data_IF_642376445925
#
_entry.id   IF_642376445925
#
_cell.length_a   1.000
_cell.length_b   1.000
_cell.length_c   1.000
_cell.angle_alpha   90.00
_cell.angle_beta   90.00
_cell.angle_gamma   90.00
#
_symmetry.space_group_name_H-M   'P 1'
#
loop_
_entity.id
_entity.type
_entity.pdbx_description
1 polymer ?
#
# COMPACT_ATOMS: atom_id res chain seq x y z
N UNK A 1 23.51 -7.14 -11.61
CA UNK A 1 22.90 -5.62 -11.45
C UNK A 1 22.88 -5.68 -10.15
N UNK A 2 22.49 -6.63 -9.17
CA UNK A 2 22.25 -7.07 -7.77
C UNK A 2 20.59 -6.28 -7.40
N UNK A 3 19.40 -6.80 -8.17
CA UNK A 3 18.37 -6.32 -8.35
C UNK A 3 17.69 -7.14 -7.15
N UNK A 4 16.92 -7.36 -6.39
CA UNK A 4 16.48 -7.84 -5.50
C UNK A 4 14.58 -7.97 -5.55
N UNK A 5 14.27 -7.35 -6.07
CA UNK A 5 13.06 -7.06 -5.88
C UNK A 5 12.60 -6.98 -7.84
N UNK A 6 11.08 -8.26 -8.18
CA UNK A 6 10.80 -8.13 -9.00
C UNK A 6 9.00 -8.04 -9.50
N UNK A 7 8.68 -6.43 -9.55
CA UNK A 7 7.04 -6.03 -9.43
C UNK A 7 6.54 -6.21 -10.52
N UNK A 8 5.50 -6.93 -10.34
CA UNK A 8 4.17 -7.34 -11.68
C UNK A 8 5.01 -7.47 -12.96
N UNK A 9 5.22 -8.51 -12.94
CA UNK A 9 5.66 -8.97 -14.13
C UNK A 9 5.08 -9.53 -15.50
N UNK A 10 3.86 -9.89 -14.89
CA UNK A 10 3.22 -10.08 -15.94
C UNK A 10 1.48 -9.48 -16.10
N UNK A 11 0.96 -9.61 -16.54
CA UNK A 11 -0.73 -9.12 -16.67
C UNK A 11 -1.27 -9.60 -15.37
N UNK A 12 -1.60 -8.79 -14.04
CA UNK A 12 -1.91 -9.42 -12.93
C UNK A 12 -2.89 -10.27 -12.57
N UNK A 13 -4.00 -9.87 -13.22
CA UNK A 13 -4.75 -10.83 -13.66
C UNK A 13 -4.60 -12.31 -14.07
N UNK A 14 -3.63 -12.78 -14.91
CA UNK A 14 -3.24 -13.80 -15.10
C UNK A 14 -2.39 -14.56 -14.15
N UNK A 15 -2.33 -15.22 -13.30
CA UNK A 15 -1.67 -15.18 -12.08
C UNK A 15 -0.85 -16.67 -12.55
N UNK A 16 -1.29 -17.57 -13.76
CA UNK A 16 -0.51 -18.34 -13.78
C UNK A 16 0.31 -18.17 -14.72
N UNK A 17 0.47 -16.51 -15.11
CA UNK A 17 1.49 -16.41 -15.83
C UNK A 17 2.79 -15.85 -15.03
N UNK A 18 2.18 -14.96 -13.75
CA UNK A 18 3.24 -14.67 -12.90
C UNK A 18 3.69 -15.61 -12.29
N UNK A 19 3.50 -16.58 -12.04
CA UNK A 19 3.54 -18.06 -10.73
C UNK A 19 5.18 -18.66 -11.84
N UNK A 20 4.66 -18.76 -13.69
CA UNK A 20 5.83 -19.20 -14.07
C UNK A 20 6.87 -18.38 -14.00
N UNK A 21 6.78 -17.12 -13.59
CA UNK A 21 8.01 -16.44 -13.64
C UNK A 21 8.27 -16.60 -12.12
N UNK A 22 7.84 -17.00 -11.16
CA UNK A 22 8.25 -16.85 -9.31
C UNK A 22 9.01 -17.54 -9.12
N UNK A 23 8.33 -18.90 -10.20
CA UNK A 23 8.81 -20.35 -10.05
C UNK A 23 10.23 -20.59 -11.01
N UNK A 24 10.11 -19.77 -11.82
CA UNK A 24 11.37 -19.93 -12.70
C UNK A 24 12.64 -18.94 -12.06
N UNK A 25 12.37 -18.12 -11.65
CA UNK A 25 13.40 -16.98 -10.89
C UNK A 25 13.90 -17.72 -9.60
N UNK A 26 15.12 -16.31 -8.91
CA UNK A 26 15.56 -16.52 -7.73
C UNK A 26 15.50 -15.10 -6.91
N UNK A 27 14.82 -13.89 -8.03
CA UNK A 27 14.66 -12.61 -7.61
C UNK A 27 13.58 -12.91 -6.89
N UNK A 28 12.87 -11.96 -6.09
CA UNK A 28 11.69 -11.97 -5.64
C UNK A 28 10.40 -11.40 -5.98
N UNK A 29 9.58 -12.18 -6.88
CA UNK A 29 8.46 -11.81 -7.38
C UNK A 29 7.34 -11.29 -6.57
N UNK A 30 7.07 -10.12 -7.38
CA UNK A 30 6.06 -9.57 -5.72
C UNK A 30 4.51 -9.12 -6.85
N UNK A 31 4.04 -8.77 -6.22
CA UNK A 31 2.29 -8.11 -6.67
C UNK A 31 1.12 -8.04 -6.10
N UNK A 32 -0.42 -7.54 -6.84
CA UNK A 32 -1.38 -7.34 -6.10
C UNK A 32 -1.85 -6.38 -5.56
N UNK A 33 -1.33 -5.29 -6.34
CA UNK A 33 -1.37 -3.69 -5.66
C UNK A 33 -3.02 -3.59 -6.36
N UNK A 34 -3.51 -4.43 -7.40
CA UNK A 34 -5.05 -3.87 -8.08
C UNK A 34 -5.97 -5.19 -7.65
N UNK A 35 -5.18 -5.87 -6.69
CA UNK A 35 -6.55 -6.86 -6.34
C UNK A 35 -7.01 -6.30 -5.06
N UNK A 36 -8.26 -6.42 -5.41
CA UNK A 36 -9.48 -5.55 -4.13
C UNK A 36 -10.66 -6.91 -3.49
N UNK A 37 -10.37 -8.19 -4.23
CA UNK A 37 -10.86 -9.43 -4.12
C UNK A 37 -10.43 -10.69 -3.06
N UNK A 38 -10.96 -10.60 -1.96
CA UNK A 38 -10.90 -11.56 -1.50
C UNK A 38 -10.56 -12.75 -1.62
N UNK A 39 -11.04 -13.74 -2.48
CA UNK A 39 -10.80 -14.78 -2.92
C UNK A 39 -9.47 -14.73 -3.82
N UNK A 40 -9.63 -13.94 -4.75
CA UNK A 40 -8.10 -13.83 -5.65
C UNK A 40 -7.34 -13.95 -4.81
N UNK A 41 -7.20 -13.45 -3.82
CA UNK A 41 -6.14 -13.01 -2.58
C UNK A 41 -5.76 -14.45 -1.73
N UNK A 42 -7.00 -15.24 -1.48
CA UNK A 42 -6.58 -16.69 -0.55
C UNK A 42 -5.97 -17.39 -1.84
N UNK A 43 -6.37 -17.06 -3.51
CA UNK A 43 -6.05 -18.21 -4.32
C UNK A 43 -4.35 -17.90 -4.41
N UNK A 44 -3.97 -16.21 -4.72
CA UNK A 44 -2.69 -16.02 -4.90
C UNK A 44 -1.77 -16.59 -3.86
N UNK A 45 -2.13 -15.78 -2.44
CA UNK A 45 -1.04 -16.88 -1.21
C UNK A 45 -1.09 -17.94 -1.31
N UNK A 46 -2.40 -19.00 -1.14
CA UNK A 46 -2.40 -20.14 -1.25
C UNK A 46 -1.90 -21.28 -2.42
N UNK A 47 -1.73 -20.73 -3.30
CA UNK A 47 -0.65 -20.89 -4.35
C UNK A 47 0.70 -20.39 -4.41
N UNK A 48 1.10 -19.50 -3.65
CA UNK A 48 2.30 -18.71 -4.19
C UNK A 48 2.80 -18.34 -5.24
N UNK A 49 2.11 -17.58 -5.62
CA UNK A 49 2.05 -16.74 -7.14
C UNK A 49 3.21 -16.06 -7.02
N UNK A 50 3.28 -15.10 -6.14
CA UNK A 50 4.71 -14.15 -5.34
C UNK A 50 5.05 -14.54 -4.39
N UNK A 51 6.62 -13.69 -4.24
CA UNK A 51 6.82 -14.40 -3.29
C UNK A 51 6.48 -13.17 -1.99
N UNK A 52 6.05 -11.94 -2.27
CA UNK A 52 5.85 -11.11 -1.58
C UNK A 52 4.37 -10.61 -2.36
N UNK A 53 3.55 -10.49 -1.16
CA UNK A 53 2.07 -9.79 -1.35
C UNK A 53 2.61 -7.94 -1.33
N UNK A 54 1.32 -7.28 -2.17
CA UNK A 54 1.51 -5.83 -2.33
C UNK A 54 0.11 -4.86 -2.02
N UNK A 55 -0.92 -5.54 -1.32
CA UNK A 55 -2.21 -4.85 -1.13
C UNK A 55 -2.23 -3.29 -1.16
N UNK A 56 -2.73 -2.63 -1.96
CA UNK A 56 -3.29 -1.19 -1.74
C UNK A 56 -3.80 -1.14 -0.77
N UNK A 57 -3.88 0.00 0.45
CA UNK A 57 -5.29 0.33 1.66
C UNK A 57 -6.20 0.63 1.17
N UNK A 58 -6.10 1.65 0.34
CA UNK A 58 -6.97 2.33 -0.29
C UNK A 58 -8.25 1.40 -1.66
N UNK A 59 -7.15 1.02 -2.29
CA UNK A 59 -7.94 -0.51 -3.10
C UNK A 59 -8.46 -1.38 -2.59
N UNK A 60 -7.53 -1.94 -1.45
CA UNK A 60 -8.68 -2.95 -0.65
C UNK A 60 -9.92 -2.48 0.15
N UNK A 61 -10.51 -1.51 0.03
CA UNK A 61 -11.39 -1.14 0.98
C UNK A 61 -11.45 -0.74 2.04
N UNK A 62 -9.79 -0.69 2.66
CA UNK A 62 -9.31 0.11 4.18
C UNK A 62 -8.24 -0.52 5.02
N UNK A 63 -8.09 -0.54 5.78
CA UNK A 63 -7.18 -1.30 7.33
C UNK A 63 -7.81 -2.18 7.54
N UNK A 64 -9.18 -2.55 7.51
CA UNK A 64 -9.76 -4.17 8.51
C UNK A 64 -9.37 -5.09 6.66
N UNK A 65 -9.48 -4.75 5.81
CA UNK A 65 -9.58 -5.91 4.59
C UNK A 65 -7.77 -6.31 4.59
N UNK A 66 -6.84 -5.21 4.50
CA UNK A 66 -5.69 -5.27 4.15
C UNK A 66 -5.04 -5.75 5.57
N UNK A 67 -5.37 -5.80 6.43
CA UNK A 67 -5.02 -6.79 7.52
C UNK A 67 -5.46 -8.10 7.55
N UNK A 68 -6.13 -8.78 7.13
CA UNK A 68 -6.93 -9.78 6.48
C UNK A 68 -6.22 -10.46 5.41
N UNK A 69 -5.54 -9.38 4.57
CA UNK A 69 -4.72 -10.23 3.62
C UNK A 69 -3.37 -10.06 4.50
N UNK A 70 -2.62 -9.59 4.96
CA UNK A 70 -1.45 -9.50 5.68
C UNK A 70 -1.23 -10.76 6.39
N UNK A 71 -2.64 -10.85 7.47
CA UNK A 71 -2.80 -12.01 8.30
C UNK A 71 -2.52 -13.80 7.24
N UNK A 72 -3.53 -13.83 6.15
CA UNK A 72 -3.59 -14.91 5.55
C UNK A 72 -1.97 -15.00 4.37
N UNK A 73 -1.31 -13.89 4.44
CA UNK A 73 0.08 -14.15 3.94
C UNK A 73 1.23 -14.40 5.25
N UNK A 74 1.12 -14.14 6.43
CA UNK A 74 1.60 -14.09 7.72
C UNK A 74 1.58 -15.73 7.80
N UNK A 75 0.48 -16.45 7.68
CA UNK A 75 0.54 -17.56 7.73
C UNK A 75 0.64 -18.50 6.90
N UNK A 76 0.72 -17.75 5.90
CA UNK A 76 1.76 -18.75 4.39
C UNK A 76 3.25 -18.46 4.49
N UNK A 77 3.47 -17.61 5.42
CA UNK A 77 5.22 -17.24 5.50
C UNK A 77 5.41 -16.35 4.26
N UNK A 78 4.71 -15.60 4.01
CA UNK A 78 4.61 -14.56 3.03
C UNK A 78 4.78 -12.99 3.05
N UNK A 79 5.97 -12.43 2.99
CA UNK A 79 6.41 -11.22 3.44
C UNK A 79 5.15 -9.93 2.71
N UNK A 80 4.81 -8.73 3.53
CA UNK A 80 3.68 -8.17 2.94
C UNK A 80 4.48 -6.78 2.97
N UNK A 81 4.58 -6.38 1.83
CA UNK A 81 5.32 -4.89 1.13
C UNK A 81 4.32 -4.19 0.44
N UNK A 82 3.17 -3.76 0.98
CA UNK A 82 1.91 -2.77 0.50
C UNK A 82 2.83 -1.30 -0.54
N UNK A 83 1.27 -1.25 -1.82
CA UNK A 83 1.75 -0.69 -2.58
C UNK A 83 1.17 1.24 -2.26
N UNK A 84 2.26 2.13 -1.74
CA UNK A 84 1.49 3.33 -2.02
C UNK A 84 2.41 4.68 -2.81
N UNK A 85 1.53 4.43 -4.14
CA UNK A 85 2.36 5.15 -5.10
C UNK A 85 2.07 6.73 -5.09
N UNK A 86 1.66 7.30 -3.93
CA UNK A 86 1.91 9.09 -3.94
C UNK A 86 1.24 9.26 -2.90
N UNK A 87 1.56 10.67 -2.73
CA UNK A 87 1.83 11.67 -1.23
C UNK A 87 0.44 11.73 -0.46
N UNK A 88 -0.86 10.96 -0.97
CA UNK A 88 -1.79 10.76 -0.27
C UNK A 88 -2.16 10.50 0.72
N UNK A 89 -3.33 10.28 1.39
CA UNK A 89 -3.37 9.18 2.45
C UNK A 89 -3.23 7.71 2.63
N UNK A 90 -2.69 7.20 1.00
CA UNK A 90 -2.37 6.03 1.09
C UNK A 90 -1.02 5.68 1.99
N UNK A 91 -0.05 6.90 1.42
CA UNK A 91 1.31 6.85 1.93
C UNK A 91 1.06 6.83 3.55
N UNK A 92 0.46 7.85 4.64
CA UNK A 92 -0.63 7.62 5.79
C UNK A 92 -0.39 6.63 6.39
N UNK A 93 -1.24 5.87 5.33
CA UNK A 93 -2.25 4.39 6.13
C UNK A 93 -1.41 3.57 6.05
N UNK A 94 -0.06 3.31 4.74
CA UNK A 94 0.55 2.19 4.71
C UNK A 94 1.50 2.55 5.72
N UNK A 95 2.10 3.92 6.22
CA UNK A 95 3.39 3.52 7.18
C UNK A 95 3.06 3.15 8.39
N UNK A 96 1.10 3.32 9.16
CA UNK A 96 0.79 2.86 10.31
C UNK A 96 0.25 1.14 9.72
N UNK A 97 -0.04 1.10 8.70
CA UNK A 97 -0.28 -0.44 8.55
C UNK A 97 0.91 -1.16 9.13
N UNK A 98 2.07 -1.04 8.01
CA UNK A 98 3.68 -1.72 7.94
C UNK A 98 3.76 -1.11 9.53
N UNK A 99 3.94 -0.73 10.76
CA UNK A 99 4.00 -0.78 11.62
C UNK A 99 3.17 -1.67 12.63
N UNK A 100 1.80 -1.69 12.09
CA UNK A 100 0.83 -2.40 13.01
C UNK A 100 1.03 -4.07 12.46
N UNK A 101 1.89 -4.95 11.17
CA UNK A 101 1.66 -6.10 11.03
C UNK A 101 3.27 -6.37 11.26
N UNK A 102 3.06 -8.03 11.79
CA UNK A 102 4.18 -9.16 11.83
C UNK A 102 5.24 -9.18 10.51
N UNK A 103 4.52 -9.96 9.85
CA UNK A 103 5.13 -9.97 8.46
C UNK A 103 5.94 -8.91 7.56
N UNK A 104 5.76 -7.91 8.07
CA UNK A 104 6.17 -6.20 7.17
C UNK A 104 7.42 -6.65 6.06
N UNK A 105 7.29 -6.11 5.21
CA UNK A 105 8.62 -5.93 3.74
C UNK A 105 9.67 -5.25 4.31
N UNK A 106 10.60 -5.01 3.88
CA UNK A 106 11.54 -4.62 4.02
C UNK A 106 11.72 -2.85 4.00
N UNK A 107 10.68 -1.84 3.61
CA UNK A 107 10.15 -0.72 3.38
C UNK A 107 8.88 -0.18 2.89
N UNK A 108 8.59 0.73 2.96
CA UNK A 108 7.45 1.85 2.77
C UNK A 108 8.34 2.01 1.43
N UNK A 109 6.84 1.91 -0.16
CA UNK A 109 6.90 2.31 -1.06
C UNK A 109 7.15 4.15 -0.89
N UNK A 110 7.74 4.60 -1.49
CA UNK A 110 7.85 6.16 -1.22
C UNK A 110 7.72 7.18 -2.93
N UNK A 111 7.11 7.49 -3.27
CA UNK A 111 6.67 8.28 -4.44
C UNK A 111 7.67 9.71 -4.52
N UNK A 112 9.02 9.86 -5.31
CA UNK A 112 9.28 10.61 -5.62
C UNK A 112 9.19 11.94 -6.70
N UNK A 113 8.36 11.61 -7.30
CA UNK A 113 7.36 12.41 -7.96
C UNK A 113 6.73 13.69 -7.77
N UNK A 114 7.30 14.30 -8.35
CA UNK A 114 7.03 15.94 -8.41
C UNK A 114 5.84 16.18 -9.05
N UNK A 115 5.18 17.73 -8.42
CA UNK A 115 3.69 18.36 -8.83
C UNK A 115 3.92 18.27 -10.78
N UNK A 116 4.64 18.18 -10.98
CA UNK A 116 4.63 17.84 -12.92
C UNK A 116 4.26 16.51 -13.11
N UNK A 117 4.02 15.39 -12.19
CA UNK A 117 3.04 14.09 -12.09
C UNK A 117 1.86 14.22 -11.19
N UNK A 118 2.04 14.78 -10.29
CA UNK A 118 0.96 14.97 -9.13
C UNK A 118 0.74 15.98 -9.05
N UNK A 119 0.27 16.87 -9.68
CA UNK A 119 0.35 18.14 -9.17
C UNK A 119 -1.17 18.63 -8.40
N UNK A 120 -2.00 17.67 -7.69
CA UNK A 120 -2.85 17.17 -7.25
C UNK A 120 -2.96 16.95 -5.83
N UNK A 121 -1.23 16.31 -5.78
CA UNK A 121 -1.09 16.15 -3.72
C UNK A 121 -0.65 17.61 -3.69
N UNK A 122 -0.29 18.45 -4.49
CA UNK A 122 0.12 20.08 -3.67
C UNK A 122 -0.86 20.35 -1.92
N UNK A 123 -0.64 20.71 -1.43
CA UNK A 123 -1.15 20.99 0.07
C UNK A 123 -2.60 20.48 0.67
N UNK A 124 -2.23 18.67 0.00
CA UNK A 124 -2.97 18.13 1.00
C UNK A 124 -3.47 17.87 2.45
N UNK A 125 -2.39 18.38 3.35
CA UNK A 125 -2.73 18.55 4.32
C UNK A 125 -2.15 19.60 4.84
N UNK A 126 -2.19 19.81 6.59
CA UNK A 126 -1.94 21.22 7.34
C UNK A 126 0.12 21.51 7.56
N UNK A 127 0.05 20.51 7.72
CA UNK A 127 1.56 19.82 7.74
C UNK A 127 2.41 18.90 6.34
N UNK A 128 3.41 19.04 6.78
CA UNK A 128 4.15 17.70 5.62
C UNK A 128 4.46 16.88 6.74
N UNK A 129 3.54 15.53 6.30
CA UNK A 129 4.12 13.82 7.14
C UNK A 129 4.67 13.44 6.52
N UNK A 130 5.23 13.62 5.29
CA UNK A 130 6.08 12.69 4.43
C UNK A 130 7.97 13.26 4.65
N UNK A 131 7.90 14.28 5.75
CA UNK A 131 9.56 14.70 5.87
C UNK A 131 10.62 12.99 6.45
N UNK A 132 11.10 12.93 5.15
CA UNK A 132 12.04 11.99 5.30
C UNK A 132 13.50 12.10 5.90
N UNK A 133 14.31 11.53 6.62
CA UNK A 133 15.53 11.85 7.58
C UNK A 133 16.17 10.65 7.36
N UNK A 134 17.62 10.65 6.86
CA UNK A 134 18.61 9.36 6.70
C UNK A 134 17.67 7.96 5.83
N UNK A 135 16.28 8.49 5.17
CA UNK A 135 16.07 7.39 4.29
C UNK A 135 14.90 6.82 4.96
N UNK A 136 14.44 7.38 5.81
CA UNK A 136 13.36 6.69 6.80
C UNK A 136 12.25 7.95 7.09
N UNK A 137 11.28 7.48 7.01
CA UNK A 137 9.49 8.26 7.29
C UNK A 137 9.11 7.98 8.65
N UNK A 138 8.68 9.33 9.80
CA UNK A 138 9.11 8.96 11.65
C UNK A 138 7.21 8.84 11.34
N UNK A 139 6.37 7.82 12.06
CA UNK A 139 5.09 8.20 12.63
C UNK A 139 5.10 9.07 13.63
N UNK A 140 4.34 10.26 13.76
CA UNK A 140 4.26 11.19 15.03
C UNK A 140 3.65 10.18 16.12
N UNK A 141 3.92 10.60 17.61
CA UNK A 141 2.78 10.02 18.46
C UNK A 141 1.60 11.04 18.66
N UNK A 142 0.76 10.90 17.81
CA UNK A 142 -0.39 11.87 17.32
C UNK A 142 -1.53 10.70 17.24
N UNK A 143 -2.22 11.11 17.98
CA UNK A 143 -4.02 10.27 18.38
C UNK A 143 -4.34 10.12 16.36
N UNK A 144 -5.11 8.62 16.24
CA UNK A 144 -4.99 8.43 14.81
C UNK A 144 -4.19 8.86 13.59
N UNK A 145 -4.35 9.14 12.33
CA UNK A 145 -3.68 8.95 11.65
C UNK A 145 -2.46 10.61 11.57
N UNK A 146 -2.18 10.96 12.74
CA UNK A 146 -1.29 12.36 12.94
C UNK A 146 -1.43 12.82 12.18
N UNK A 147 -2.44 13.16 11.17
CA UNK A 147 -2.41 14.13 10.10
C UNK A 147 -3.73 15.09 10.31
N UNK A 148 -3.66 16.13 10.52
CA UNK A 148 -5.16 17.20 9.45
C UNK A 148 -4.75 17.86 8.23
N UNK A 149 -5.83 17.70 7.48
CA UNK A 149 -5.97 18.27 6.14
C UNK A 149 -6.07 20.08 5.90
N UNK A 150 -5.69 19.75 4.89
CA UNK A 150 -5.66 21.83 4.47
C UNK A 150 -7.03 21.97 4.35
N UNK A 151 -7.25 23.43 5.37
CA UNK A 151 -8.82 23.52 5.61
C UNK A 151 -9.03 24.65 3.78
N UNK A 152 -8.05 25.32 3.37
CA UNK A 152 -7.85 25.76 1.70
C UNK A 152 -8.13 24.49 1.00
N UNK A 153 -7.44 23.51 0.76
CA UNK A 153 -8.09 22.62 0.03
C UNK A 153 -9.62 22.07 0.21
N UNK A 154 -9.85 21.48 1.63
CA UNK A 154 -10.92 21.39 2.25
C UNK A 154 -12.15 22.60 1.31
N UNK A 155 -12.04 23.88 1.35
CA UNK A 155 -13.05 25.05 1.10
C UNK A 155 -13.66 24.55 -0.33
N UNK A 156 -12.87 24.16 -0.92
CA UNK A 156 -12.79 23.33 -2.43
C UNK A 156 -13.39 21.96 -2.71
N UNK A 157 -13.63 21.36 -2.38
CA UNK A 157 -13.73 20.39 -1.96
C UNK A 157 -15.60 19.68 -2.12
N UNK A 158 -16.27 18.96 -3.19
CA UNK A 158 -17.26 18.76 -3.03
C UNK A 158 -17.87 18.53 -1.87
N UNK A 159 -19.02 19.12 -1.26
CA UNK A 159 -19.30 18.07 0.61
C UNK A 159 -20.34 17.74 0.37
N UNK A 160 -20.48 16.45 0.36
CA UNK A 160 -21.69 15.56 0.64
C UNK A 160 -21.82 14.88 2.19
N UNK A 161 -23.10 15.41 2.86
CA UNK A 161 -22.77 14.02 4.02
C UNK A 161 -24.27 13.17 4.29
N UNK A 162 -24.45 12.60 4.94
CA UNK A 162 -25.14 11.09 5.16
C UNK A 162 -25.51 11.23 6.55
N UNK A 163 -26.70 11.58 7.68
CA UNK A 163 -26.93 11.10 8.78
C UNK A 163 -27.96 9.97 9.20
N UNK A 164 -27.62 9.28 10.54
CA UNK A 164 -28.62 8.27 10.80
C UNK A 164 -29.57 9.19 11.14
N UNK A 165 -31.12 9.04 10.93
CA UNK A 165 -31.87 8.85 11.40
C UNK A 165 -31.94 7.79 12.52
N UNK A 166 -32.39 8.30 13.97
CA UNK A 166 -32.87 7.08 14.87
C UNK A 166 -34.05 6.67 14.61
#
# INVERSE_FOLDING_TARGET
NGITHFEEPCPYWLPDETKKVTDALKIDVTGGEQDCDMRIWKDMIDRKVVDIVQPDVMYMGGLTRSLQVAKMAELANITCTPHAANLSLVTVCTMHFLKGITNSGKFLEFSIEGLDYYPWQSDLFASDPFQIENGELTIKNIPGWGVDFNKQWLEKAGYEYSEYEE
#
